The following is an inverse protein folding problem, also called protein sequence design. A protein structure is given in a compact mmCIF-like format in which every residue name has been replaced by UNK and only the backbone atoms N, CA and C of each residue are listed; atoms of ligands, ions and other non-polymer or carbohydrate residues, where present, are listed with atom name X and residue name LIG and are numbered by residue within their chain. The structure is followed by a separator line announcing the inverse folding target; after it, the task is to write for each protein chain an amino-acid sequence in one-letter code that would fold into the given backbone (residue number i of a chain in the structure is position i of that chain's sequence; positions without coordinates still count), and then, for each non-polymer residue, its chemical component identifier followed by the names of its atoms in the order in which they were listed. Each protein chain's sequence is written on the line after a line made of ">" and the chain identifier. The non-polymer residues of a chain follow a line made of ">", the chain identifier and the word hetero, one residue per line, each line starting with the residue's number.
data_IF_910767727579
#
_entry.id   IF_910767727579
#
_cell.length_a   1.000
_cell.length_b   1.000
_cell.length_c   1.000
_cell.angle_alpha   90.00
_cell.angle_beta   90.00
_cell.angle_gamma   90.00
#
_symmetry.space_group_name_H-M   'P 1'
#
loop_
_entity.id
_entity.type
_entity.pdbx_description
1 polymer ?
#
# COMPACT_ATOMS: atom_id res chain seq x y z
N UNK A 1 1.63 6.00 -13.76
CA UNK A 1 2.60 5.42 -13.03
C UNK A 1 3.44 4.74 -13.65
N UNK A 2 4.72 4.68 -13.43
CA UNK A 2 6.14 4.42 -13.62
C UNK A 2 6.79 2.91 -12.61
N UNK A 3 6.74 1.95 -12.98
CA UNK A 3 7.34 0.75 -11.95
C UNK A 3 8.77 0.98 -11.25
N UNK A 4 9.88 1.87 -11.79
CA UNK A 4 10.73 2.23 -11.40
C UNK A 4 10.60 3.16 -10.20
N UNK A 5 9.40 4.45 -10.12
CA UNK A 5 9.18 5.24 -9.22
C UNK A 5 8.41 4.44 -8.05
N UNK A 6 7.82 3.57 -8.05
CA UNK A 6 6.87 2.71 -7.34
C UNK A 6 7.90 1.97 -6.71
N UNK A 7 8.57 1.12 -7.15
CA UNK A 7 9.83 0.19 -6.73
C UNK A 7 10.73 1.03 -5.66
N UNK A 8 11.54 2.41 -6.19
CA UNK A 8 11.99 3.14 -5.31
C UNK A 8 11.93 3.51 -4.27
N UNK A 9 10.52 3.64 -3.69
CA UNK A 9 9.47 3.89 -3.01
C UNK A 9 9.30 2.89 -2.04
N UNK A 10 9.53 1.76 -2.12
CA UNK A 10 9.15 0.69 -1.70
C UNK A 10 9.77 0.40 0.06
N UNK A 11 8.92 0.54 1.15
CA UNK A 11 9.80 0.27 2.87
C UNK A 11 11.09 -0.25 2.69
N UNK A 12 10.89 -1.51 2.14
CA UNK A 12 12.01 -1.99 2.23
C UNK A 12 13.27 -1.99 1.27
N UNK A 13 13.21 -1.11 0.54
CA UNK A 13 13.99 -0.64 -0.73
C UNK A 13 14.51 0.77 -0.11
N UNK A 14 14.05 1.21 0.93
CA UNK A 14 14.90 2.86 1.64
C UNK A 14 14.43 2.61 3.43
N UNK A 15 15.11 1.03 3.34
CA UNK A 15 14.84 0.51 5.16
C UNK A 15 14.16 1.09 6.46
N UNK A 16 13.10 0.99 5.80
CA UNK A 16 11.42 0.47 6.58
C UNK A 16 11.30 -0.12 5.98
N UNK A 17 11.48 -1.59 7.04
CA UNK A 17 10.64 -2.66 6.93
C UNK A 17 9.58 -2.59 7.53
N UNK A 18 9.10 -1.91 8.20
CA UNK A 18 7.75 -2.00 9.39
C UNK A 18 7.10 -0.53 9.26
N UNK A 19 7.05 0.08 8.01
CA UNK A 19 6.52 1.28 8.07
C UNK A 19 4.89 1.72 8.70
N UNK A 20 4.11 0.56 9.21
CA UNK A 20 3.27 0.45 10.22
C UNK A 20 4.03 0.59 11.47
N UNK A 21 4.38 1.11 12.73
CA UNK A 21 4.39 0.72 13.53
C UNK A 21 4.62 2.41 14.86
N UNK A 22 4.65 2.29 15.77
CA UNK A 22 4.48 3.19 17.31
C UNK A 22 5.54 3.16 17.98
N UNK A 23 6.26 4.05 18.36
CA UNK A 23 7.50 3.80 19.23
C UNK A 23 8.27 2.90 18.83
N UNK A 24 8.67 3.00 17.58
CA UNK A 24 9.49 1.65 16.85
C UNK A 24 9.08 0.22 16.64
N UNK A 25 7.95 0.13 17.53
CA UNK A 25 7.14 -1.50 17.37
C UNK A 25 5.78 -1.45 16.60
N UNK A 26 6.13 -2.68 15.80
CA UNK A 26 5.55 -2.90 14.52
C UNK A 26 3.57 -3.15 15.39
N UNK A 27 2.72 -2.20 14.95
CA UNK A 27 1.47 -2.15 15.19
C UNK A 27 0.52 -3.63 15.09
N UNK A 28 1.42 -4.19 13.52
CA UNK A 28 0.84 -5.34 12.45
C UNK A 28 1.77 -6.09 12.35
N UNK A 29 1.58 -7.29 12.64
CA UNK A 29 2.55 -8.18 12.29
C UNK A 29 2.26 -8.23 10.62
N UNK A 30 1.22 -8.38 10.19
CA UNK A 30 1.24 -8.40 8.56
C UNK A 30 1.31 -7.14 7.95
N UNK A 31 2.69 -6.69 7.26
CA UNK A 31 3.47 -5.31 6.70
C UNK A 31 3.21 -5.61 5.27
N UNK A 32 2.69 -6.61 4.61
CA UNK A 32 2.58 -7.10 3.18
C UNK A 32 1.82 -5.93 2.33
N UNK A 33 0.53 -5.80 2.58
CA UNK A 33 -0.35 -4.54 1.68
C UNK A 33 0.20 -3.50 2.24
N UNK A 34 0.41 -2.88 3.76
CA UNK A 34 1.56 -1.91 4.36
C UNK A 34 2.16 -1.44 3.28
N UNK A 35 2.90 -2.42 3.35
CA UNK A 35 4.10 -1.56 2.51
C UNK A 35 3.86 -1.12 1.20
N UNK A 36 3.49 -1.99 0.24
CA UNK A 36 2.54 -1.86 -1.00
C UNK A 36 1.86 -0.66 -1.46
N UNK A 37 1.01 -0.38 -0.29
CA UNK A 37 0.16 0.58 0.10
C UNK A 37 0.69 2.36 0.71
N UNK A 38 1.95 1.94 1.18
CA UNK A 38 2.84 3.03 1.60
C UNK A 38 3.44 3.39 0.19
N UNK A 39 4.15 2.27 -0.53
CA UNK A 39 4.42 3.05 -1.38
C UNK A 39 3.85 3.29 -3.15
N UNK A 40 2.81 3.14 -3.03
CA UNK A 40 1.13 3.97 -4.01
C UNK A 40 1.00 5.58 -3.43
N UNK A 41 0.92 5.21 -1.94
CA UNK A 41 0.57 6.64 -1.56
C UNK A 41 1.72 7.82 -1.88
N UNK A 42 2.57 7.21 -1.59
CA UNK A 42 4.41 8.12 -1.87
C UNK A 42 4.33 8.06 -3.35
N UNK A 43 3.96 7.99 -4.54
CA UNK A 43 4.00 8.22 -6.05
C UNK A 43 2.56 8.92 -5.95
N UNK A 44 1.61 9.36 -5.14
CA UNK A 44 0.69 9.77 -5.30
C UNK A 44 -0.66 9.15 -5.34
N UNK A 45 -0.50 7.69 -5.33
CA UNK A 45 -1.90 7.11 -5.51
C UNK A 45 -2.55 7.25 -4.65
N UNK A 46 -4.09 7.73 -4.64
CA UNK A 46 -4.64 7.86 -3.34
C UNK A 46 -5.21 6.50 -3.10
N UNK A 47 -4.87 5.94 -1.83
CA UNK A 47 -5.32 4.49 -1.57
C UNK A 47 -6.18 4.62 -0.81
N UNK A 48 -7.07 5.53 -0.37
CA UNK A 48 -8.31 5.51 -0.39
C UNK A 48 -9.69 5.60 -1.14
N UNK A 49 -9.07 5.38 -2.33
CA UNK A 49 -10.18 4.76 -3.53
C UNK A 49 -10.06 3.84 -4.16
N UNK A 50 -9.09 2.96 -3.79
CA UNK A 50 -8.59 1.65 -3.80
C UNK A 50 -9.40 0.64 -2.49
N UNK A 51 -9.24 1.15 -1.51
CA UNK A 51 -9.76 0.88 -0.65
C UNK A 51 -10.63 0.98 0.16
N UNK A 52 -11.60 1.07 1.04
CA UNK A 52 -12.07 1.87 2.54
C UNK A 52 -10.69 2.68 3.17
N UNK A 53 -11.31 3.87 3.84
CA UNK A 53 -10.56 4.38 5.04
C UNK A 53 -10.76 3.21 6.07
N UNK A 54 -11.97 2.31 6.50
CA UNK A 54 -12.12 1.34 7.50
C UNK A 54 -11.19 0.09 7.73
N UNK A 55 -10.31 0.62 6.23
CA UNK A 55 -9.66 -0.89 6.20
C UNK A 55 -8.06 -0.45 6.00
N UNK A 56 -7.74 1.00 6.57
CA UNK A 56 -6.85 1.28 6.75
C UNK A 56 -6.20 1.26 7.87
N UNK A 57 -5.25 1.20 8.58
CA UNK A 57 -4.63 1.21 10.32
C UNK A 57 -5.26 2.53 10.69
N UNK A 58 -5.57 2.24 11.95
CA UNK A 58 -6.27 3.31 13.00
C UNK A 58 -5.22 4.37 13.55
N UNK A 59 -3.98 4.14 13.27
CA UNK A 59 -2.80 4.22 13.83
C UNK A 59 -2.33 5.84 13.59
N UNK A 60 -2.46 5.90 11.92
CA UNK A 60 -1.86 6.72 10.98
C UNK A 60 -3.24 7.84 9.87
N UNK A 61 -2.75 8.44 9.47
CA UNK A 61 -3.66 9.10 8.50
C UNK A 61 -4.08 7.78 7.49
N UNK A 62 -5.03 7.95 6.90
CA UNK A 62 -5.72 7.13 6.00
C UNK A 62 -4.98 7.37 4.32
N UNK A 63 -4.45 8.52 4.36
CA UNK A 63 -3.77 8.50 3.20
C UNK A 63 -2.30 8.63 3.10
N UNK A 64 -2.23 7.99 4.51
CA UNK A 64 -0.59 7.38 4.26
C UNK A 64 -0.70 5.87 3.54
N UNK A 65 -1.69 5.41 3.22
CA UNK A 65 -1.64 4.26 2.76
C UNK A 65 -1.18 2.74 3.13
N UNK A 66 -1.79 2.78 4.65
CA UNK A 66 -1.71 1.50 5.44
C UNK A 66 -2.99 0.87 5.27
N UNK A 67 -2.90 0.14 4.12
CA UNK A 67 -3.80 -0.89 4.05
C UNK A 67 -3.33 -1.89 4.83
N UNK A 68 -4.48 -2.61 5.64
CA UNK A 68 -4.01 -4.17 6.13
C UNK A 68 -4.49 -5.31 5.51
N UNK A 69 -5.15 -5.55 4.86
CA UNK A 69 -5.61 -6.35 3.63
C UNK A 69 -5.41 -6.49 2.42
N UNK A 70 -4.21 -7.45 1.97
CA UNK A 70 -3.53 -7.65 0.39
C UNK A 70 -4.82 -8.42 -0.27
N UNK A 71 -5.73 -8.68 -0.05
CA UNK A 71 -6.44 -8.78 -0.69
C UNK A 71 -7.58 -8.07 -1.81
N UNK A 72 -7.96 -7.27 -0.50
CA UNK A 72 -8.72 -5.81 -1.12
C UNK A 72 -7.74 -4.96 -1.47
N UNK A 73 -6.81 -4.47 -1.25
CA UNK A 73 -6.05 -4.28 -2.05
C UNK A 73 -5.55 -4.40 -3.74
N UNK A 74 -5.40 -5.81 -3.99
CA UNK A 74 -5.26 -6.26 -4.61
C UNK A 74 -6.71 -6.57 -5.84
N UNK A 75 -7.56 -6.42 -5.35
CA UNK A 75 -9.08 -6.46 -5.49
C UNK A 75 -9.06 -4.47 -5.94
N UNK A 76 -8.99 -3.83 -5.35
CA UNK A 76 -9.10 -2.51 -5.69
C UNK A 76 -7.85 -1.95 -6.72
N UNK A 77 -6.64 -2.67 -7.01
CA UNK A 77 -6.13 -2.50 -8.00
C UNK A 77 -6.06 -3.19 -9.15
N UNK A 78 -6.98 -4.04 -9.23
CA UNK A 78 -7.58 -4.87 -10.52
C UNK A 78 -8.82 -3.95 -11.06
N UNK A 79 -9.13 -2.53 -10.25
CA UNK A 79 -10.37 -2.33 -10.84
C UNK A 79 -10.00 -0.74 -11.80
N UNK A 80 -8.31 -0.28 -11.14
CA UNK A 80 -8.15 0.47 -11.71
C UNK A 80 -7.29 0.32 -13.27
N UNK A 81 -7.50 1.40 -14.01
CA UNK A 81 -6.35 1.33 -15.16
C UNK A 81 -5.00 1.08 -15.12
N UNK A 82 -4.38 0.90 -14.09
CA UNK A 82 -2.57 1.07 -13.80
C UNK A 82 -2.17 0.61 -14.73
N UNK A 83 -1.33 1.10 -16.20
CA UNK A 83 -0.33 0.47 -17.24
C UNK A 83 0.46 -0.84 -16.01
N UNK A 84 0.50 -1.72 -17.06
CA UNK A 84 1.41 -2.77 -15.98
C UNK A 84 1.02 -3.80 -15.49
N UNK A 85 -0.46 -3.48 -14.89
CA UNK A 85 -1.36 -4.02 -14.05
C UNK A 85 -2.45 -4.54 -14.68
N UNK A 86 -2.79 -5.73 -14.79
CA UNK A 86 -3.59 -6.14 -15.58
C UNK A 86 -4.41 -7.73 -14.56
N UNK A 87 -5.67 -7.93 -14.60
CA UNK A 87 -6.27 -8.65 -14.30
C UNK A 87 -5.69 -10.10 -15.24
N UNK A 88 -5.19 -10.84 -14.33
CA UNK A 88 -4.63 -12.69 -14.84
C UNK A 88 -6.30 -13.42 -15.77
N UNK A 89 -6.36 -13.07 -16.69
CA UNK A 89 -6.66 -13.82 -17.71
C UNK A 89 -6.69 -15.38 -17.13
N UNK A 90 -7.60 -16.35 -16.96
CA UNK A 90 -6.82 -17.91 -16.59
C UNK A 90 -7.63 -18.43 -17.76
#
# INVERSE_FOLDING_TARGET
>A
MDFQNLWNKHPTIVDDSVPCSTDGKANFSDQCAIRLGVALASIGVDTTSLVPKARHCWYHDSGLGHVLAAEELAQGLSRMPISGVSRLRK
#
